data_IF_515637574915
#
_entry.id   IF_515637574915
#
_cell.length_a   1.000
_cell.length_b   1.000
_cell.length_c   1.000
_cell.angle_alpha   90.00
_cell.angle_beta   90.00
_cell.angle_gamma   90.00
#
_symmetry.space_group_name_H-M   'P 1'
#
loop_
_entity.id
_entity.type
_entity.pdbx_description
1 polymer ?
#
# COMPACT_ATOMS: atom_id res chain seq x y z
N UNK A 1 21.58 -12.10 -2.53
CA UNK A 1 21.19 -10.66 -1.64
C UNK A 1 20.52 -11.66 -0.46
N UNK A 2 20.85 -11.70 0.81
CA UNK A 2 20.43 -12.44 2.11
C UNK A 2 19.23 -11.90 2.49
N UNK A 3 17.97 -12.32 2.67
CA UNK A 3 16.78 -12.27 2.54
C UNK A 3 16.43 -11.48 4.29
N UNK A 4 16.79 -10.49 4.87
CA UNK A 4 16.79 -10.53 6.20
C UNK A 4 15.49 -10.44 6.80
N UNK A 5 15.52 -11.41 7.46
CA UNK A 5 14.33 -12.09 8.03
C UNK A 5 13.90 -11.19 9.41
N UNK A 6 12.89 -10.62 9.85
CA UNK A 6 12.56 -9.49 10.78
C UNK A 6 11.24 -9.93 10.75
N UNK A 7 11.07 -9.80 13.11
CA UNK A 7 9.48 -9.59 13.01
C UNK A 7 9.23 -8.56 12.37
N UNK A 8 7.81 -8.76 11.63
CA UNK A 8 7.24 -7.60 11.03
C UNK A 8 6.13 -7.54 12.08
N UNK A 9 5.86 -6.70 12.97
CA UNK A 9 4.03 -5.89 13.44
C UNK A 9 3.54 -4.50 12.76
N UNK A 10 2.36 -5.28 12.39
CA UNK A 10 1.38 -4.18 12.19
C UNK A 10 0.62 -3.87 13.36
N UNK A 11 0.52 -2.54 13.60
CA UNK A 11 -0.36 -2.05 14.65
C UNK A 11 -1.43 -1.35 14.14
N UNK A 12 -2.86 -1.37 14.25
CA UNK A 12 -3.71 -0.30 13.92
C UNK A 12 -4.98 0.01 14.60
N UNK A 13 -6.10 0.67 14.69
CA UNK A 13 -6.80 1.21 15.70
C UNK A 13 -6.95 0.74 17.14
N UNK A 14 -5.86 1.59 17.79
CA UNK A 14 -5.97 1.85 18.62
C UNK A 14 -5.40 0.58 19.66
N UNK A 15 -4.61 0.00 19.13
CA UNK A 15 -3.59 -1.45 20.12
C UNK A 15 -4.40 -2.72 19.59
N UNK A 16 -4.72 -3.14 18.27
CA UNK A 16 -4.77 -4.17 17.54
C UNK A 16 -3.58 -4.80 17.15
N UNK A 17 -2.92 -5.29 16.86
CA UNK A 17 -1.98 -5.88 16.04
C UNK A 17 -1.80 -7.07 15.80
N UNK A 18 -1.22 -7.05 14.33
CA UNK A 18 -0.84 -8.48 13.13
C UNK A 18 0.60 -9.09 13.10
N UNK A 19 1.34 -9.89 13.87
CA UNK A 19 2.30 -10.48 13.28
C UNK A 19 2.86 -11.23 12.06
N UNK A 20 4.08 -10.99 11.85
CA UNK A 20 4.77 -11.75 10.52
C UNK A 20 5.83 -12.09 10.99
N UNK A 21 6.14 -13.38 11.59
CA UNK A 21 7.86 -13.99 12.23
C UNK A 21 8.77 -14.19 11.31
N UNK A 22 9.61 -13.99 10.96
CA UNK A 22 10.59 -14.66 10.41
C UNK A 22 10.49 -13.72 8.26
N UNK A 23 10.22 -12.64 8.38
CA UNK A 23 9.60 -12.34 7.27
C UNK A 23 10.44 -11.06 6.61
N UNK A 24 10.03 -10.92 5.35
CA UNK A 24 10.86 -9.66 4.68
C UNK A 24 9.61 -8.53 4.37
N UNK A 25 10.41 -7.22 4.38
CA UNK A 25 9.12 -6.03 3.99
C UNK A 25 9.80 -5.53 2.91
N UNK A 26 9.16 -5.19 1.54
CA UNK A 26 10.04 -4.64 0.76
C UNK A 26 8.57 -3.90 0.30
N UNK A 27 8.68 -2.07 -0.28
CA UNK A 27 8.39 -0.96 -1.00
C UNK A 27 8.29 -0.94 -2.33
N UNK A 28 6.97 -1.05 -2.94
CA UNK A 28 6.98 -0.97 -4.31
C UNK A 28 7.24 0.85 -4.41
N UNK A 29 8.28 0.83 -5.44
CA UNK A 29 8.78 2.49 -6.31
C UNK A 29 8.32 2.39 -7.77
N UNK A 30 7.34 3.29 -7.71
CA UNK A 30 6.10 3.52 -9.03
C UNK A 30 7.34 4.52 -9.98
N UNK A 31 7.56 4.99 -9.54
CA UNK A 31 9.05 5.85 -10.80
C UNK A 31 9.90 4.46 -11.18
N UNK A 32 10.72 4.32 -10.08
CA UNK A 32 11.48 3.08 -10.77
C UNK A 32 10.93 1.28 -11.16
N UNK A 33 9.73 1.37 -10.91
CA UNK A 33 9.17 0.33 -11.02
C UNK A 33 9.56 -0.83 -10.80
N UNK A 34 10.36 -1.07 -9.13
CA UNK A 34 10.81 -1.91 -8.48
C UNK A 34 10.83 -1.79 -6.76
N UNK A 35 11.00 -2.90 -6.18
CA UNK A 35 10.73 -3.54 -4.75
C UNK A 35 12.13 -3.16 -4.13
N UNK A 36 11.67 -2.62 -3.48
CA UNK A 36 12.85 -2.05 -2.50
C UNK A 36 13.10 -2.39 -0.97
N UNK A 37 14.02 -3.34 -0.68
CA UNK A 37 13.75 -3.90 0.72
C UNK A 37 13.67 -2.88 1.80
N UNK A 38 12.69 -2.57 2.65
CA UNK A 38 12.87 -2.12 4.04
C UNK A 38 14.26 -1.73 4.46
N UNK A 39 14.95 -0.93 4.65
CA UNK A 39 16.49 -0.55 5.38
C UNK A 39 16.13 -1.17 6.80
N UNK A 40 17.26 -1.63 7.54
CA UNK A 40 17.17 -1.77 8.99
C UNK A 40 17.75 -0.07 9.72
N UNK A 41 17.48 -0.04 10.94
CA UNK A 41 18.02 1.26 11.13
C UNK A 41 17.01 2.17 10.98
N UNK A 42 15.54 2.29 10.30
CA UNK A 42 15.52 3.30 9.43
C UNK A 42 13.71 3.54 10.19
N UNK A 43 13.44 5.01 9.85
CA UNK A 43 12.81 5.59 9.94
C UNK A 43 12.12 6.36 9.06
N UNK A 44 10.80 5.55 8.53
CA UNK A 44 10.09 6.79 7.17
C UNK A 44 8.63 6.66 7.44
N UNK A 45 7.83 7.98 6.96
CA UNK A 45 6.16 7.62 6.64
C UNK A 45 6.34 8.13 5.19
N UNK A 46 5.12 6.88 4.94
CA UNK A 46 4.63 6.61 3.36
C UNK A 46 2.75 7.03 3.23
N UNK A 47 2.80 7.57 2.40
CA UNK A 47 1.23 7.63 1.55
C UNK A 47 1.71 7.33 0.39
N UNK A 48 0.51 6.50 0.01
CA UNK A 48 0.03 5.96 -1.07
C UNK A 48 1.04 5.08 -1.31
N UNK A 49 1.32 4.25 -0.78
CA UNK A 49 2.52 3.27 -0.97
C UNK A 49 1.89 1.52 -0.82
N UNK A 50 2.73 0.89 -1.62
CA UNK A 50 2.09 -0.66 -1.88
C UNK A 50 3.65 -1.35 -1.28
N UNK A 51 3.21 -2.00 0.07
CA UNK A 51 4.02 -2.70 0.51
C UNK A 51 3.71 -4.15 0.29
N UNK A 52 5.32 -4.87 0.43
CA UNK A 52 4.90 -6.55 0.03
C UNK A 52 5.29 -7.26 1.45
N UNK A 53 5.42 -8.06 1.78
CA UNK A 53 5.57 -8.89 3.05
C UNK A 53 5.64 -10.39 2.59
N UNK A 54 6.90 -11.10 2.40
CA UNK A 54 7.29 -11.88 2.10
C UNK A 54 7.45 -13.07 3.69
N UNK A 55 6.48 -13.85 3.44
CA UNK A 55 6.03 -14.67 4.83
C UNK A 55 7.43 -15.79 5.29
N UNK A 56 7.65 -16.59 6.30
CA UNK A 56 7.90 -17.80 6.11
C UNK A 56 8.23 -18.93 4.64
N UNK A 57 7.01 -18.83 4.40
CA UNK A 57 6.24 -20.05 3.42
C UNK A 57 6.56 -19.26 2.34
N UNK A 58 7.22 -18.29 2.06
CA UNK A 58 7.38 -17.66 0.78
C UNK A 58 5.68 -16.90 0.19
N UNK A 59 4.84 -16.82 0.84
CA UNK A 59 3.16 -16.19 0.46
C UNK A 59 3.64 -14.90 0.54
N UNK A 60 3.52 -14.21 -0.69
CA UNK A 60 3.46 -12.39 -0.67
C UNK A 60 1.95 -12.42 -0.57
N UNK A 61 2.08 -11.33 0.84
CA UNK A 61 1.13 -10.61 0.96
C UNK A 61 1.27 -8.82 0.96
N UNK A 62 0.15 -8.66 0.28
CA UNK A 62 0.37 -7.18 0.02
C UNK A 62 -0.41 -6.16 0.83
N UNK A 63 -0.24 -4.82 0.92
CA UNK A 63 -1.14 -4.36 1.86
C UNK A 63 -0.89 -3.12 0.86
N UNK A 64 -1.68 -1.89 1.18
CA UNK A 64 -1.94 -0.91 0.62
C UNK A 64 -1.79 0.09 1.51
N UNK A 65 -1.10 1.04 1.73
CA UNK A 65 -0.25 1.93 3.22
C UNK A 65 -1.03 3.51 2.30
N UNK A 66 -2.54 4.33 2.99
CA UNK A 66 -3.28 5.09 2.58
C UNK A 66 -1.96 6.27 3.27
N UNK A 67 -1.80 6.28 4.80
CA UNK A 67 -0.48 6.92 5.40
C UNK A 67 -0.16 6.13 6.34
N UNK A 68 1.06 5.89 6.42
CA UNK A 68 1.79 5.19 7.65
C UNK A 68 3.21 5.37 8.19
N UNK A 69 3.57 5.11 9.26
CA UNK A 69 4.62 5.33 9.68
C UNK A 69 5.33 3.97 9.91
N UNK A 70 6.49 3.96 9.65
CA UNK A 70 7.11 2.25 9.39
C UNK A 70 8.74 2.74 9.94
N UNK A 71 8.79 1.97 11.03
CA UNK A 71 10.26 1.84 11.80
C UNK A 71 10.77 0.54 11.37
N UNK A 72 11.92 0.72 11.27
CA UNK A 72 12.81 -0.64 11.49
C UNK A 72 14.34 -0.43 12.72
N UNK A 73 14.38 -1.79 13.64
CA UNK A 73 15.07 -1.76 14.20
C UNK A 73 16.03 -2.71 13.66
N UNK A 74 17.06 -3.86 14.34
CA UNK A 74 18.14 -4.47 13.94
C UNK A 74 17.24 -6.11 13.45
N UNK A 75 16.08 -6.49 14.65
CA UNK A 75 14.92 -7.30 14.52
C UNK A 75 13.79 -7.42 14.28
N UNK A 76 13.33 -6.27 14.12
CA UNK A 76 12.04 -6.22 13.58
C UNK A 76 11.32 -4.60 13.17
N UNK A 77 10.40 -4.49 12.47
CA UNK A 77 9.75 -3.87 11.37
C UNK A 77 8.51 -3.46 12.28
N UNK A 78 8.52 -2.13 12.41
CA UNK A 78 6.59 -1.46 13.43
C UNK A 78 5.96 -0.48 12.00
N UNK A 79 4.61 -1.25 11.52
CA UNK A 79 4.05 -0.52 10.74
C UNK A 79 2.68 0.13 11.41
N UNK A 80 2.98 1.14 11.25
CA UNK A 80 1.62 2.38 12.68
C UNK A 80 0.76 2.40 11.04
N UNK A 81 -0.36 2.10 11.45
CA UNK A 81 -1.78 2.33 10.33
C UNK A 81 -2.44 3.01 11.42
N UNK A 82 -3.40 4.06 10.68
CA UNK A 82 -4.61 4.14 11.44
C UNK A 82 -5.95 3.42 11.44
N UNK A 83 -6.51 2.83 10.12
CA UNK A 83 -7.45 1.95 9.78
C UNK A 83 -6.97 0.75 10.18
N UNK A 84 -8.24 -0.38 9.60
CA UNK A 84 -7.95 -1.65 9.72
C UNK A 84 -7.83 -1.96 8.51
N UNK A 85 -5.85 -3.04 8.52
CA UNK A 85 -5.10 -3.52 7.63
C UNK A 85 -6.31 -4.35 6.21
N UNK A 86 -6.05 -4.09 5.22
CA UNK A 86 -6.60 -4.89 4.16
C UNK A 86 -5.49 -5.78 2.96
N UNK A 87 -5.72 -6.95 3.43
CA UNK A 87 -4.66 -7.86 3.08
C UNK A 87 -4.68 -8.21 1.88
N UNK A 88 -3.74 -8.25 0.70
CA UNK A 88 -4.05 -8.61 -1.15
C UNK A 88 -2.96 -9.37 -1.35
N UNK A 89 -3.43 -10.65 -2.18
CA UNK A 89 -2.85 -11.70 -2.22
C UNK A 89 -3.07 -11.58 -4.25
N UNK A 90 -2.30 -12.18 -4.85
CA UNK A 90 -2.09 -12.56 -6.32
C UNK A 90 -3.15 -12.99 -6.77
N UNK A 91 -4.09 -12.89 -7.62
CA UNK A 91 -5.24 -13.40 -8.21
C UNK A 91 -4.76 -14.49 -9.10
N UNK A 92 -5.09 -15.62 -9.45
CA UNK A 92 -4.82 -16.23 -10.98
C UNK A 92 -6.19 -15.69 -11.97
N UNK A 93 -6.97 -15.02 -11.47
CA UNK A 93 -8.01 -14.27 -12.52
C UNK A 93 -7.98 -13.33 -12.55
N UNK A 94 -8.35 -13.37 -14.46
CA UNK A 94 -8.30 -11.67 -14.59
C UNK A 94 -8.92 -10.80 -13.88
N UNK A 95 -8.46 -9.09 -13.85
CA UNK A 95 -8.98 -8.15 -13.10
C UNK A 95 -9.43 -7.08 -14.09
N UNK A 96 -10.64 -6.95 -14.68
CA UNK A 96 -10.42 -5.46 -15.42
C UNK A 96 -11.02 -4.98 -15.04
N UNK A 97 -9.94 -4.03 -14.76
CA UNK A 97 -10.29 -2.23 -13.95
C UNK A 97 -10.29 -0.87 -15.06
N UNK A 98 -10.05 -1.19 -15.83
CA UNK A 98 -9.50 -0.21 -17.12
C UNK A 98 -9.96 0.99 -17.13
N UNK A 99 -11.69 -0.02 -17.53
CA UNK A 99 -12.95 1.71 -17.28
C UNK A 99 -12.95 2.09 -16.39
N UNK A 100 -12.66 1.76 -15.20
CA UNK A 100 -12.90 2.31 -13.86
C UNK A 100 -11.82 3.35 -13.34
N UNK A 101 -10.62 3.04 -13.89
CA UNK A 101 -9.56 3.85 -14.17
C UNK A 101 -9.90 4.90 -14.76
N UNK A 102 -10.06 4.66 -15.81
CA UNK A 102 -10.81 5.67 -17.08
C UNK A 102 -11.50 6.67 -16.41
N UNK A 103 -12.76 6.51 -15.25
CA UNK A 103 -13.55 6.90 -15.28
C UNK A 103 -13.27 7.90 -14.20
N UNK A 104 -12.45 7.66 -13.46
CA UNK A 104 -11.56 8.41 -12.34
C UNK A 104 -10.34 9.11 -12.50
N UNK A 105 -9.76 9.00 -13.95
CA UNK A 105 -8.82 9.49 -14.42
C UNK A 105 -9.72 11.15 -14.79
N UNK A 106 -10.49 10.90 -15.41
CA UNK A 106 -11.50 12.02 -15.91
C UNK A 106 -11.99 12.94 -15.06
N UNK A 107 -12.19 12.38 -14.04
CA UNK A 107 -12.76 13.00 -12.92
C UNK A 107 -11.48 13.82 -12.45
N UNK A 108 -10.93 13.16 -12.10
CA UNK A 108 -9.57 14.17 -11.33
C UNK A 108 -9.14 14.63 -12.38
N UNK A 109 -8.74 14.78 -13.66
CA UNK A 109 -8.24 15.62 -14.16
C UNK A 109 -9.45 17.30 -15.03
N UNK A 110 -10.77 16.87 -14.50
CA UNK A 110 -11.81 18.11 -14.53
C UNK A 110 -11.99 18.77 -13.29
N UNK A 111 -11.28 18.32 -11.99
CA UNK A 111 -10.87 18.94 -11.23
C UNK A 111 -9.66 19.76 -10.73
N UNK A 112 -8.95 18.94 -11.46
CA UNK A 112 -7.41 19.70 -11.33
C UNK A 112 -7.50 20.64 -12.61
N UNK A 113 -8.12 20.20 -13.64
CA UNK A 113 -8.46 21.54 -14.37
C UNK A 113 -8.96 22.86 -13.76
N UNK A 114 -10.25 22.51 -12.83
CA UNK A 114 -11.20 23.78 -12.09
C UNK A 114 -9.93 24.18 -11.18
N UNK A 115 -9.10 23.45 -10.52
CA UNK A 115 -8.19 23.82 -9.56
C UNK A 115 -7.29 25.60 -9.90
N UNK A 116 -7.33 25.53 -11.30
CA UNK A 116 -6.66 26.56 -11.55
C UNK A 116 -7.80 28.00 -11.52
N UNK A 117 -8.90 28.22 -11.06
CA UNK A 117 -9.95 28.51 -10.78
C UNK A 117 -10.33 29.12 -9.42
N UNK A 118 -10.86 28.50 -8.78
CA UNK A 118 -10.94 28.24 -7.62
C UNK A 118 -11.43 26.60 -6.81
N UNK A 119 -10.91 26.49 -6.06
CA UNK A 119 -11.78 24.64 -5.19
C UNK A 119 -11.89 25.30 -3.99
N UNK A 120 -13.57 24.59 -3.73
CA UNK A 120 -13.39 24.85 -2.45
C UNK A 120 -12.47 23.49 -1.74
N UNK A 121 -13.25 23.05 -0.22
CA UNK A 121 -12.50 22.28 0.36
C UNK A 121 -12.77 20.81 -0.05
N UNK A 122 -14.39 20.65 -0.28
CA UNK A 122 -14.54 19.33 -0.25
C UNK A 122 -13.80 18.76 -1.40
N UNK A 123 -13.82 19.53 -2.86
CA UNK A 123 -13.21 19.54 -4.16
C UNK A 123 -11.59 18.64 -3.68
N UNK A 124 -10.94 19.02 -2.64
CA UNK A 124 -9.41 19.14 -2.66
C UNK A 124 -9.42 17.70 -1.64
N UNK A 125 -10.21 17.84 -1.07
CA UNK A 125 -10.25 16.30 -0.40
C UNK A 125 -10.83 14.95 -1.61
N UNK A 126 -11.27 15.39 -2.54
CA UNK A 126 -11.95 14.81 -3.51
C UNK A 126 -11.20 14.28 -4.05
N UNK A 127 -10.25 15.50 -4.65
CA UNK A 127 -9.00 15.12 -5.56
C UNK A 127 -7.79 14.43 -4.55
N UNK A 128 -7.54 14.06 -3.42
CA UNK A 128 -6.77 13.63 -2.87
C UNK A 128 -7.39 12.01 -2.80
N UNK A 129 -8.33 11.76 -2.55
CA UNK A 129 -9.61 10.60 -2.59
C UNK A 129 -9.20 10.02 -4.01
N UNK A 130 -9.49 10.89 -5.04
CA UNK A 130 -9.53 9.72 -6.36
C UNK A 130 -7.76 9.73 -6.52
N UNK A 131 -6.91 10.64 -6.14
CA UNK A 131 -5.35 10.30 -5.85
C UNK A 131 -5.45 8.67 -5.71
N UNK A 132 -5.36 8.74 -4.22
CA UNK A 132 -5.64 7.37 -3.28
C UNK A 132 -6.23 5.86 -4.12
N UNK A 133 -7.41 6.45 -4.48
CA UNK A 133 -8.25 5.09 -4.96
C UNK A 133 -7.13 4.88 -6.71
N UNK A 134 -6.80 5.99 -7.57
CA UNK A 134 -5.96 5.61 -8.81
C UNK A 134 -5.58 4.61 -8.43
N UNK A 135 -4.30 5.51 -7.67
CA UNK A 135 -2.88 4.79 -6.94
C UNK A 135 -3.47 3.35 -6.63
N UNK A 136 -4.29 2.88 -5.68
CA UNK A 136 -4.78 1.33 -5.68
C UNK A 136 -5.05 0.38 -6.49
N UNK A 137 -6.50 1.30 -7.62
CA UNK A 137 -6.96 0.68 -8.67
C UNK A 137 -5.79 0.46 -9.58
N UNK A 138 -4.81 1.07 -10.09
CA UNK A 138 -2.78 0.98 -10.95
C UNK A 138 -2.54 -0.76 -10.89
N UNK A 139 -2.11 -0.51 -9.11
CA UNK A 139 -1.52 -1.59 -8.72
C UNK A 139 -2.25 -2.74 -8.60
N UNK A 140 -3.38 -3.05 -8.24
CA UNK A 140 -3.96 -3.93 -8.39
C UNK A 140 -4.25 -4.79 -9.80
N UNK A 141 -4.40 -3.91 -10.77
CA UNK A 141 -4.38 -4.44 -12.28
C UNK A 141 -2.75 -4.76 -12.30
N UNK A 142 -2.04 -3.85 -11.75
CA UNK A 142 -0.74 -4.25 -12.27
C UNK A 142 -0.22 -5.43 -11.70
N UNK A 143 -0.65 -5.87 -10.75
CA UNK A 143 -0.02 -7.14 -9.61
C UNK A 143 -0.52 -7.71 -9.91
N UNK A 144 -1.98 -8.03 -10.50
CA UNK A 144 -3.31 -8.73 -10.16
C UNK A 144 -3.73 -8.83 -8.92
N UNK A 145 -4.20 -8.19 -7.89
CA UNK A 145 -4.23 -8.64 -6.68
C UNK A 145 -5.67 -8.40 -6.49
N UNK A 146 -6.11 -9.19 -5.60
CA UNK A 146 -7.44 -9.50 -4.72
C UNK A 146 -7.24 -9.48 -3.55
N UNK A 147 -8.09 -8.99 -2.94
CA UNK A 147 -8.65 -8.87 -1.59
C UNK A 147 -9.26 -10.13 -0.59
N UNK A 148 -8.42 -10.48 0.19
CA UNK A 148 -8.46 -12.00 1.02
C UNK A 148 -8.30 -11.74 2.25
N UNK A 149 -8.22 -13.26 3.34
CA UNK A 149 -8.10 -12.95 4.60
C UNK A 149 -6.89 -13.45 4.95
N UNK A 150 -6.44 -13.70 6.13
CA UNK A 150 -5.09 -14.15 6.18
C UNK A 150 -5.55 -15.01 7.15
N UNK A 151 -5.45 -16.12 6.71
CA UNK A 151 -5.58 -17.90 7.64
C UNK A 151 -4.64 -17.85 8.21
N UNK A 152 -4.46 -17.79 9.21
CA UNK A 152 -3.60 -18.09 10.45
C UNK A 152 -3.13 -19.82 10.49
#
# INVERSE_FOLDING_TARGET
MKKSNSLIKIIFEINKEIKFNNSSLSIYLENDESWLLFPKKSKASFKNSLIKINDKNNKEIFLFLETATMESNDDSIIIELYDQPKFYFVSKNFIDIKQEISNQTKVLNYLEAKENISLNVDEIIEINNIKNTLFKLKMIQKFKLSEGEINE
#
